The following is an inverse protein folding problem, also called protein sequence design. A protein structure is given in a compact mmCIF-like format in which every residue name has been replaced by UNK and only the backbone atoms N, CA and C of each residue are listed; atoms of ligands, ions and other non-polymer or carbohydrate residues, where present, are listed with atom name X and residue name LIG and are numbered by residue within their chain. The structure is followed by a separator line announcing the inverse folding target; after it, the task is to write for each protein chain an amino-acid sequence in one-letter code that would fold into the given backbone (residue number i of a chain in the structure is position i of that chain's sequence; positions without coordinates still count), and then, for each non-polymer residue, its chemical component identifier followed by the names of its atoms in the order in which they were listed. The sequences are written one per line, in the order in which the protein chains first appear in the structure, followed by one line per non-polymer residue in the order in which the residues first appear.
data_IF_112382590036
#
_entry.id   IF_112382590036
#
_cell.length_a   1.000
_cell.length_b   1.000
_cell.length_c   1.000
_cell.angle_alpha   90.00
_cell.angle_beta   90.00
_cell.angle_gamma   90.00
#
_symmetry.space_group_name_H-M   'P 1'
#
loop_
_entity.id
_entity.type
_entity.pdbx_description
1 polymer ?
#
# COMPACT_ATOMS: atom_id res chain seq x y z
N UNK A 1 -24.50 36.93 -11.32
CA UNK A 1 -25.35 35.97 -11.65
C UNK A 1 -24.12 34.60 -11.63
N UNK A 2 -24.02 34.00 -10.23
CA UNK A 2 -22.83 33.27 -9.99
C UNK A 2 -23.33 31.71 -9.85
N UNK A 3 -23.42 30.90 -11.01
CA UNK A 3 -23.99 29.56 -10.58
C UNK A 3 -23.49 28.95 -9.67
N UNK A 4 -23.72 27.98 -9.01
CA UNK A 4 -23.68 27.05 -8.32
C UNK A 4 -22.79 26.14 -8.52
N UNK A 5 -21.49 26.13 -8.12
CA UNK A 5 -20.36 24.84 -8.94
C UNK A 5 -20.42 24.21 -7.51
N UNK A 6 -21.47 22.93 -8.02
CA UNK A 6 -21.68 21.78 -6.85
C UNK A 6 -19.79 21.52 -6.72
N UNK A 7 -19.51 21.30 -5.54
CA UNK A 7 -18.44 20.81 -5.46
C UNK A 7 -17.69 19.66 -5.69
N UNK A 8 -17.12 18.83 -5.67
CA UNK A 8 -16.33 17.79 -6.40
C UNK A 8 -16.53 16.37 -5.84
N UNK A 9 -17.91 16.08 -4.69
CA UNK A 9 -18.40 15.43 -3.93
C UNK A 9 -19.66 14.69 -3.77
N UNK A 10 -20.72 15.84 -4.47
CA UNK A 10 -22.52 15.71 -4.13
C UNK A 10 -22.70 14.26 -4.75
N UNK A 11 -22.26 13.47 -5.51
CA UNK A 11 -22.54 12.18 -6.34
C UNK A 11 -21.94 10.99 -5.76
N UNK A 12 -21.69 10.50 -4.95
CA UNK A 12 -21.33 8.87 -4.70
C UNK A 12 -22.66 8.24 -4.84
N UNK A 13 -22.90 7.56 -5.43
CA UNK A 13 -23.75 6.30 -5.47
C UNK A 13 -23.30 4.85 -5.48
N UNK A 14 -23.25 4.31 -4.48
CA UNK A 14 -23.00 2.96 -4.00
C UNK A 14 -23.94 2.11 -4.33
N UNK A 15 -23.14 1.06 -5.48
CA UNK A 15 -24.63 -0.39 -5.44
C UNK A 15 -25.08 -1.10 -4.26
N UNK A 16 -26.45 -1.24 -4.47
CA UNK A 16 -26.92 -2.45 -3.41
C UNK A 16 -26.46 -3.65 -2.90
N UNK A 17 -25.33 -4.21 -3.60
CA UNK A 17 -25.08 -5.57 -3.79
C UNK A 17 -23.56 -5.44 -3.43
N UNK A 18 -23.10 -4.55 -2.65
CA UNK A 18 -21.75 -4.23 -1.96
C UNK A 18 -22.35 -3.89 -0.29
N UNK A 19 -21.22 -6.21 -0.04
CA UNK A 19 -20.65 -6.06 1.48
C UNK A 19 -19.88 -5.09 1.88
N UNK A 20 -20.58 -4.61 2.92
CA UNK A 20 -19.13 -3.65 3.65
C UNK A 20 -18.74 -4.10 4.63
N UNK A 21 -17.26 -4.04 4.17
CA UNK A 21 -16.13 -5.12 5.29
C UNK A 21 -16.18 -4.40 6.72
N UNK A 22 -16.14 -5.42 7.39
CA UNK A 22 -15.70 -5.97 8.82
C UNK A 22 -14.85 -4.99 9.30
N UNK A 23 -15.22 -3.83 10.54
CA UNK A 23 -14.33 -3.23 10.93
C UNK A 23 -13.37 -3.93 11.47
N UNK A 24 -11.84 -2.98 11.52
CA UNK A 24 -10.47 -4.11 12.46
C UNK A 24 -9.82 -3.32 12.81
N UNK A 25 -8.76 -3.58 13.72
CA UNK A 25 -7.96 -2.66 14.61
C UNK A 25 -6.42 -3.29 13.68
N UNK A 26 -5.90 -2.32 13.19
CA UNK A 26 -3.98 -1.87 13.18
C UNK A 26 -3.72 -2.75 13.75
N UNK A 27 -2.78 -3.93 13.88
CA UNK A 27 -1.86 -4.91 14.60
C UNK A 27 -0.39 -3.84 14.91
N UNK A 28 0.01 -2.79 13.99
CA UNK A 28 0.76 -2.13 14.62
C UNK A 28 0.56 -0.82 15.38
N UNK A 29 -0.65 -0.27 15.16
CA UNK A 29 -1.10 0.56 16.00
C UNK A 29 -2.16 0.89 16.54
N UNK A 30 -3.07 -0.05 16.57
CA UNK A 30 -4.08 -0.20 17.35
C UNK A 30 -5.69 0.90 17.02
N UNK A 31 -5.00 1.59 15.49
CA UNK A 31 -6.23 2.35 15.38
C UNK A 31 -6.85 1.55 14.21
N UNK A 32 -7.99 2.06 14.22
CA UNK A 32 -8.93 1.24 12.94
C UNK A 32 -8.80 1.27 11.70
N UNK A 33 -9.24 0.43 11.05
CA UNK A 33 -8.31 -0.02 9.80
C UNK A 33 -9.37 -0.81 9.30
N UNK A 34 -8.93 -0.73 7.66
CA UNK A 34 -9.92 -1.97 6.65
C UNK A 34 -9.16 -3.24 6.18
N UNK A 35 -7.97 -3.16 6.85
CA UNK A 35 -7.08 -4.31 6.45
C UNK A 35 -5.86 -4.70 7.82
N UNK A 36 -5.10 -5.41 8.01
CA UNK A 36 -4.59 -5.47 9.03
C UNK A 36 -3.34 -4.95 9.49
N UNK A 37 -2.95 -3.87 8.75
CA UNK A 37 -2.15 -2.82 8.57
C UNK A 37 -2.62 -1.42 8.17
N UNK A 38 -2.80 -0.31 9.05
CA UNK A 38 -3.51 1.20 8.30
C UNK A 38 -2.59 1.47 7.29
N UNK A 39 -3.34 2.49 6.41
CA UNK A 39 -2.84 2.60 5.43
C UNK A 39 -1.38 3.52 5.67
N UNK A 40 -1.50 4.57 6.55
CA UNK A 40 -0.49 5.17 7.40
C UNK A 40 0.48 4.54 7.59
N UNK A 41 0.42 3.24 8.43
CA UNK A 41 1.82 2.33 9.33
C UNK A 41 2.43 2.11 7.40
N UNK A 42 1.55 1.37 6.74
CA UNK A 42 2.45 1.16 5.54
C UNK A 42 2.98 1.92 4.49
N UNK A 43 2.29 3.61 4.95
CA UNK A 43 3.17 4.49 3.66
C UNK A 43 4.67 4.61 4.98
N UNK A 44 4.01 5.42 5.92
CA UNK A 44 5.36 5.44 6.65
C UNK A 44 6.72 4.39 6.59
N UNK A 45 5.98 3.15 6.53
CA UNK A 45 7.47 1.97 6.03
C UNK A 45 7.67 2.29 4.45
N UNK A 46 7.08 2.87 3.61
CA UNK A 46 7.27 3.12 1.81
C UNK A 46 8.37 4.33 1.92
N UNK A 47 8.16 5.33 3.22
CA UNK A 47 8.67 6.63 3.23
C UNK A 47 10.02 6.35 3.81
N UNK A 48 10.53 5.32 4.77
CA UNK A 48 11.45 5.04 5.28
C UNK A 48 12.58 4.01 5.03
N UNK A 49 11.52 3.17 3.78
CA UNK A 49 12.81 2.57 2.71
C UNK A 49 12.56 3.48 1.53
N UNK A 50 12.79 4.43 0.92
CA UNK A 50 12.58 5.20 -0.15
C UNK A 50 11.53 4.91 -0.82
N UNK A 51 11.17 4.21 -0.76
CA UNK A 51 9.43 3.63 -1.48
C UNK A 51 8.21 5.24 -1.63
N UNK A 52 8.11 5.76 -1.74
CA UNK A 52 7.17 6.93 -1.78
C UNK A 52 5.58 6.90 -1.87
N UNK A 53 5.68 5.80 -3.18
CA UNK A 53 4.44 5.18 -3.67
C UNK A 53 3.95 4.01 -3.30
N UNK A 54 4.16 3.41 -2.01
CA UNK A 54 4.13 2.26 -1.38
C UNK A 54 2.83 2.98 -0.58
N UNK A 55 1.89 2.25 -0.55
CA UNK A 55 0.43 2.69 0.02
C UNK A 55 -0.05 3.88 -0.35
N UNK A 56 0.02 4.27 -1.82
CA UNK A 56 -0.43 5.55 -2.30
C UNK A 56 -0.63 5.18 -3.90
N UNK A 57 -1.49 5.50 -4.21
CA UNK A 57 -2.40 4.91 -6.31
C UNK A 57 -2.75 3.37 -6.19
N UNK A 58 -2.70 3.17 -7.30
CA UNK A 58 -3.63 1.96 -8.04
C UNK A 58 -2.49 1.26 -7.56
N UNK A 59 -3.08 -0.37 -6.72
CA UNK A 59 -2.87 -1.52 -6.88
C UNK A 59 -1.74 -2.40 -7.53
N UNK A 60 -2.31 -2.04 -9.06
CA UNK A 60 -1.86 -2.57 -9.79
C UNK A 60 -0.51 -1.85 -10.80
N UNK A 61 -0.47 -0.47 -10.21
CA UNK A 61 0.93 -0.44 -10.22
C UNK A 61 1.77 -0.60 -9.14
N UNK A 62 1.77 -0.32 -8.34
CA UNK A 62 2.38 -0.45 -6.63
C UNK A 62 3.24 -1.96 -6.84
N UNK A 63 2.06 -2.99 -7.16
CA UNK A 63 2.48 -4.46 -7.34
C UNK A 63 3.59 -5.15 -8.32
N UNK A 64 3.46 -4.24 -9.77
CA UNK A 64 4.30 -4.34 -10.40
C UNK A 64 6.03 -4.02 -9.73
N UNK A 65 6.01 -2.45 -9.27
CA UNK A 65 7.19 -2.06 -8.86
C UNK A 65 7.73 -3.06 -7.45
N UNK A 66 6.94 -3.80 -6.81
CA UNK A 66 7.39 -4.47 -5.71
C UNK A 66 7.93 -6.01 -6.80
N UNK A 67 7.28 -6.90 -7.45
CA UNK A 67 7.41 -7.47 -8.10
C UNK A 67 9.55 -7.25 -8.35
N UNK A 68 9.07 -6.29 -9.60
CA UNK A 68 10.52 -6.15 -9.49
C UNK A 68 11.74 -6.12 -8.36
N UNK A 69 11.13 -5.26 -7.08
CA UNK A 69 12.72 -4.91 -6.56
C UNK A 69 12.37 -6.70 -5.31
N UNK A 70 11.07 -7.56 -5.50
CA UNK A 70 11.61 -9.07 -5.20
C UNK A 70 12.36 -9.52 -6.05
N UNK A 71 12.09 -9.31 -8.09
CA UNK A 71 13.69 -10.29 -8.17
C UNK A 71 14.87 -9.67 -8.28
N UNK A 72 15.12 -8.43 -8.24
CA UNK A 72 16.38 -7.67 -7.51
C UNK A 72 17.10 -7.84 -6.32
N UNK A 73 16.34 -7.99 -5.42
CA UNK A 73 16.79 -8.51 -3.95
C UNK A 73 17.44 -10.48 -4.33
N UNK A 74 16.02 -10.90 -4.89
CA UNK A 74 15.88 -12.76 -5.05
C UNK A 74 17.62 -12.60 -5.83
N UNK A 75 18.03 -12.01 -6.64
CA UNK A 75 19.36 -11.96 -7.60
C UNK A 75 20.50 -11.90 -6.97
N UNK A 76 20.22 -10.55 -5.92
CA UNK A 76 21.60 -10.38 -4.69
C UNK A 76 21.98 -11.41 -3.45
N UNK A 77 20.28 -11.70 -3.05
CA UNK A 77 20.90 -13.10 -2.27
C UNK A 77 21.06 -14.21 -2.72
N UNK A 78 21.27 -14.69 -4.02
CA UNK A 78 21.91 -16.01 -4.65
C UNK A 78 23.29 -15.76 -4.82
N UNK A 79 23.73 -14.28 -5.14
CA UNK A 79 24.77 -13.79 -5.09
C UNK A 79 25.91 -13.76 -3.94
N UNK A 80 24.92 -13.62 -2.67
CA UNK A 80 25.58 -13.52 -1.54
C UNK A 80 25.97 -14.79 -0.36
N UNK A 81 25.04 -15.56 -1.17
CA UNK A 81 25.35 -17.39 -0.53
C UNK A 81 26.58 -18.24 -1.01
N UNK A 82 27.26 -17.64 -2.51
CA UNK A 82 28.30 -18.00 -3.03
C UNK A 82 29.38 -17.19 -2.09
N UNK A 83 29.67 -16.23 -1.20
CA UNK A 83 30.45 -15.77 -0.76
C UNK A 83 30.88 -15.68 0.66
N UNK A 84 29.76 -17.10 1.26
CA UNK A 84 30.07 -16.75 3.07
C UNK A 84 30.05 -18.08 3.61
N UNK A 85 30.96 -18.85 3.28
CA UNK A 85 31.57 -20.24 3.50
C UNK A 85 33.42 -19.95 3.68
N UNK A 86 33.92 -18.80 4.40
CA UNK A 86 35.12 -19.26 4.63
C UNK A 86 35.58 -18.78 6.16
N UNK A 87 34.95 -19.13 7.24
CA UNK A 87 36.14 -19.48 8.42
C UNK A 87 35.18 -20.67 9.34
#
# INVERSE_FOLDING_TARGET
MWKQRGLEGERLSVRDNVRMPTRITCTRCGLVASQAICKACTLLEGLNRGLPRLGIGKESKTNRMRAQLQSAEAASDSAKRSAGDEF
#
